data_IF_552765123408
#
_entry.id   IF_552765123408
#
_cell.length_a   1.000
_cell.length_b   1.000
_cell.length_c   1.000
_cell.angle_alpha   90.00
_cell.angle_beta   90.00
_cell.angle_gamma   90.00
#
_symmetry.space_group_name_H-M   'P 1'
#
loop_
_entity.id
_entity.type
_entity.pdbx_description
1 polymer ?
#
# COMPACT_ATOMS: atom_id res chain seq x y z
N UNK A 1 -9.81 0.01 15.19
CA UNK A 1 -8.33 -0.16 14.41
C UNK A 1 -8.03 -0.26 12.87
N UNK A 2 -8.53 -1.09 12.48
CA UNK A 2 -8.37 -1.35 10.88
C UNK A 2 -8.68 0.00 9.94
N UNK A 3 -9.79 0.44 9.88
CA UNK A 3 -10.06 1.69 9.69
C UNK A 3 -9.28 2.80 9.89
N UNK A 4 -9.03 2.86 10.50
CA UNK A 4 -8.01 4.19 11.12
C UNK A 4 -6.27 4.11 10.67
N UNK A 5 -6.38 3.21 9.78
CA UNK A 5 -4.42 3.15 9.33
C UNK A 5 -4.86 2.59 7.89
N UNK A 6 -4.02 3.16 7.03
CA UNK A 6 -3.74 2.39 5.61
C UNK A 6 -2.42 1.49 5.65
N UNK A 7 -2.73 0.32 4.98
CA UNK A 7 -1.14 -0.87 4.51
C UNK A 7 -1.57 -0.87 3.34
N UNK A 8 -0.23 -0.45 3.22
CA UNK A 8 0.70 -0.81 2.06
C UNK A 8 1.78 -2.05 2.24
N UNK A 9 2.04 -2.65 1.58
CA UNK A 9 2.88 -3.96 0.36
C UNK A 9 3.64 -3.47 0.27
N UNK A 10 4.60 -4.54 -0.20
CA UNK A 10 5.93 -4.43 -0.82
C UNK A 10 7.01 -5.04 -0.94
N UNK A 11 7.58 -5.27 -1.77
CA UNK A 11 9.29 -6.33 -2.36
C UNK A 11 8.86 -6.98 -3.12
N UNK A 12 9.81 -7.41 -4.11
CA UNK A 12 9.64 -8.84 -4.71
C UNK A 12 9.17 -10.02 -4.54
N UNK A 13 8.01 -10.69 -4.52
CA UNK A 13 7.05 -10.58 -5.69
C UNK A 13 5.96 -10.39 -5.19
N UNK A 14 5.36 -9.53 -4.45
CA UNK A 14 3.97 -8.54 -4.30
C UNK A 14 3.74 -8.13 -5.46
N UNK A 15 1.95 -8.59 -5.38
CA UNK A 15 1.96 -8.16 -6.80
C UNK A 15 -0.02 -7.60 -6.25
N UNK A 16 -1.00 -7.42 -7.48
CA UNK A 16 -2.49 -7.12 -6.72
C UNK A 16 -2.67 -8.31 -6.00
N UNK A 17 -2.30 -10.05 -6.40
CA UNK A 17 -2.85 -10.91 -5.86
C UNK A 17 -2.71 -10.99 -4.28
N UNK A 18 -1.68 -10.69 -3.96
CA UNK A 18 -0.91 -10.19 -2.70
C UNK A 18 -2.07 -9.63 -1.64
N UNK A 19 -1.87 -8.06 -2.52
CA UNK A 19 -3.00 -6.94 -1.87
C UNK A 19 -4.39 -7.79 -1.56
N UNK A 20 -4.67 -8.53 -2.04
CA UNK A 20 -6.03 -8.64 -2.11
C UNK A 20 -6.23 -9.80 -0.98
N UNK A 21 -5.47 -10.47 -1.00
CA UNK A 21 -4.79 -12.16 -0.33
C UNK A 21 -4.79 -11.43 1.24
N UNK A 22 -4.41 -10.51 2.21
CA UNK A 22 -4.05 -9.72 2.83
C UNK A 22 -4.72 -9.25 3.01
N UNK A 23 -5.38 -8.59 2.76
CA UNK A 23 -6.59 -7.49 2.32
C UNK A 23 -6.00 -5.91 3.15
N UNK A 24 -4.85 -5.60 1.76
CA UNK A 24 -4.03 -4.30 2.13
C UNK A 24 -4.65 -3.74 0.82
N UNK A 25 -4.46 -1.83 1.42
CA UNK A 25 -4.68 -1.23 0.63
C UNK A 25 -3.89 -0.36 -0.49
N UNK A 26 -2.97 -1.11 -0.45
CA UNK A 26 -2.07 -0.82 -1.97
C UNK A 26 -1.06 -1.76 -2.09
N UNK A 27 -0.47 -2.02 -2.94
CA UNK A 27 0.80 -2.65 -3.08
C UNK A 27 1.91 -1.95 -3.62
N UNK A 28 3.10 -2.03 -3.80
CA UNK A 28 4.17 -1.54 -4.11
C UNK A 28 5.10 -2.38 -4.25
N UNK A 29 6.00 -2.26 -5.66
CA UNK A 29 7.76 -3.43 -6.16
C UNK A 29 9.03 -2.34 -6.01
N UNK A 30 8.71 -1.10 -5.97
CA UNK A 30 9.35 -0.53 -5.36
C UNK A 30 9.06 0.74 -4.75
N UNK A 31 10.07 1.52 -3.76
CA UNK A 31 10.29 2.36 -3.11
C UNK A 31 9.58 3.97 -3.32
N UNK A 32 10.09 3.97 -4.65
CA UNK A 32 9.56 5.37 -5.31
C UNK A 32 8.18 5.02 -5.43
N UNK A 33 7.37 4.65 -6.06
CA UNK A 33 6.16 4.50 -5.91
C UNK A 33 5.34 4.23 -4.56
N UNK A 34 5.87 3.40 -3.86
CA UNK A 34 5.00 3.61 -2.29
C UNK A 34 5.38 4.94 -1.44
N UNK A 35 6.54 5.70 -1.86
CA UNK A 35 6.44 7.10 -1.46
C UNK A 35 5.25 8.35 -1.92
N UNK A 36 5.42 8.04 -3.27
CA UNK A 36 4.29 8.81 -4.19
C UNK A 36 2.79 8.44 -3.66
N UNK A 37 2.12 7.24 -3.05
CA UNK A 37 0.86 6.40 -2.61
C UNK A 37 0.87 7.02 -1.16
N UNK A 38 1.53 6.64 -0.14
CA UNK A 38 1.37 7.34 1.10
C UNK A 38 1.64 8.44 1.39
N UNK A 39 2.24 9.74 0.58
CA UNK A 39 2.37 11.16 -0.06
C UNK A 39 0.41 11.67 -0.13
N UNK A 40 0.09 10.83 -1.40
CA UNK A 40 -1.19 10.82 -1.56
C UNK A 40 -2.59 10.58 -0.38
N UNK A 41 -2.20 9.87 0.32
CA UNK A 41 -2.80 9.51 1.66
C UNK A 41 -2.91 10.40 2.37
N UNK A 42 -1.71 10.68 2.44
CA UNK A 42 -1.49 12.01 3.78
C UNK A 42 -2.27 13.34 2.92
N UNK A 43 -2.50 14.00 1.97
CA UNK A 43 -2.67 14.71 1.54
C UNK A 43 -4.20 14.97 1.15
N UNK A 44 -5.16 13.99 0.96
CA UNK A 44 -6.37 13.75 1.22
C UNK A 44 -7.25 13.25 2.74
N UNK A 45 -6.30 13.33 3.90
CA UNK A 45 -7.10 13.06 4.55
C UNK A 45 -6.81 14.40 5.62
#
# INVERSE_FOLDING_TARGET
>A
MREEVKIIIGGLPVDEMWMKEVGADAYTDNAFNGVKIVTNWLREG
#
